data_IF_877818323420
#
_entry.id   IF_877818323420
#
_cell.length_a   1.000
_cell.length_b   1.000
_cell.length_c   1.000
_cell.angle_alpha   90.00
_cell.angle_beta   90.00
_cell.angle_gamma   90.00
#
_symmetry.space_group_name_H-M   'P 1'
#
loop_
_entity.id
_entity.type
_entity.pdbx_description
1 polymer ?
#
# COMPACT_ATOMS: atom_id res chain seq x y z
N UNK A 1 -5.49 4.41 -3.44
CA UNK A 1 -5.18 3.98 -1.67
C UNK A 1 -5.04 2.51 -2.57
N UNK A 2 -4.00 1.89 -1.84
CA UNK A 2 -3.46 0.71 -2.71
C UNK A 2 -4.46 -0.26 -1.07
N UNK A 3 -5.72 -0.92 -1.01
CA UNK A 3 -6.52 -1.69 -0.53
C UNK A 3 -6.42 -3.32 -1.42
N UNK A 4 -6.60 -4.21 -0.20
CA UNK A 4 -6.88 -5.54 -0.22
C UNK A 4 -8.39 -5.20 -0.86
N UNK A 5 -9.19 -5.77 -2.17
CA UNK A 5 -10.01 -6.39 -2.26
C UNK A 5 -10.47 -7.61 -2.76
N UNK A 6 -11.47 -8.44 -2.47
CA UNK A 6 -12.41 -9.31 -2.63
C UNK A 6 -13.70 -9.42 -3.60
N UNK A 7 -13.63 -10.39 -4.65
CA UNK A 7 -14.46 -10.47 -5.32
C UNK A 7 -15.16 -11.65 -5.09
N UNK A 8 -16.36 -10.96 -4.94
CA UNK A 8 -17.16 -12.50 -4.87
C UNK A 8 -18.66 -12.46 -5.61
N UNK A 9 -19.28 -13.66 -5.95
CA UNK A 9 -20.36 -14.02 -6.66
C UNK A 9 -21.49 -13.33 -5.59
N UNK A 10 -22.41 -12.74 -6.25
CA UNK A 10 -23.54 -11.57 -5.77
C UNK A 10 -24.43 -13.22 -5.16
N UNK A 11 -24.52 -13.99 -5.95
CA UNK A 11 -25.93 -15.83 -5.48
C UNK A 11 -25.08 -16.12 -4.95
N UNK A 12 -24.07 -16.52 -4.40
CA UNK A 12 -23.30 -17.62 -3.69
C UNK A 12 -22.90 -17.26 -1.66
N UNK A 13 -23.63 -17.28 -1.12
CA UNK A 13 -23.48 -17.56 0.36
C UNK A 13 -22.70 -18.14 0.90
N UNK A 14 -21.62 -18.95 0.29
CA UNK A 14 -20.25 -19.72 0.91
C UNK A 14 -19.22 -18.76 0.39
N UNK A 15 -19.17 -17.89 0.05
CA UNK A 15 -18.72 -16.74 0.46
C UNK A 15 -18.23 -16.29 1.76
N UNK A 16 -18.72 -16.27 2.18
CA UNK A 16 -18.53 -16.08 3.70
C UNK A 16 -17.36 -16.79 4.96
N UNK A 17 -17.24 -17.79 4.37
CA UNK A 17 -15.97 -18.36 4.86
C UNK A 17 -14.95 -17.81 4.38
N UNK A 18 -14.66 -17.25 3.23
CA UNK A 18 -13.27 -16.37 2.51
C UNK A 18 -13.66 -15.04 3.11
N UNK A 19 -14.34 -14.11 3.58
CA UNK A 19 -14.70 -13.12 4.67
C UNK A 19 -13.94 -13.24 5.69
N UNK A 20 -14.34 -14.01 6.65
CA UNK A 20 -14.07 -14.68 7.75
C UNK A 20 -12.69 -14.65 7.93
N UNK A 21 -12.30 -15.81 7.27
CA UNK A 21 -10.70 -15.87 6.76
C UNK A 21 -9.88 -14.55 6.47
N UNK A 22 -10.29 -13.53 5.39
CA UNK A 22 -9.65 -12.06 5.88
C UNK A 22 -9.49 -11.32 7.12
N UNK A 23 -11.22 -11.27 7.86
CA UNK A 23 -11.10 -10.64 9.25
C UNK A 23 -10.35 -11.14 10.12
N UNK A 24 -10.49 -12.21 10.14
CA UNK A 24 -9.68 -13.49 11.15
C UNK A 24 -7.78 -13.05 11.04
N UNK A 25 -7.21 -12.30 10.16
CA UNK A 25 -5.93 -11.86 9.36
C UNK A 25 -5.70 -10.43 10.61
N UNK A 26 -6.56 -9.59 10.79
CA UNK A 26 -6.79 -8.19 10.94
C UNK A 26 -6.14 -7.16 10.05
N UNK A 27 -6.80 -7.24 8.72
CA UNK A 27 -6.64 -6.68 7.65
C UNK A 27 -7.95 -6.25 7.23
N UNK A 28 -8.14 -4.47 7.10
CA UNK A 28 -8.94 -4.49 6.30
C UNK A 28 -9.19 -4.85 4.75
N UNK A 29 -10.35 -4.67 3.92
CA UNK A 29 -9.80 -5.16 2.35
C UNK A 29 -12.04 -4.59 1.94
N UNK A 30 -11.71 -4.34 0.72
CA UNK A 30 -13.15 -3.95 0.60
C UNK A 30 -13.97 -5.14 -0.15
N UNK A 31 -14.54 -5.38 0.10
CA UNK A 31 -15.80 -6.50 -0.41
C UNK A 31 -16.68 -5.87 -1.63
N UNK A 32 -16.76 -6.51 -2.79
CA UNK A 32 -17.13 -6.30 -4.04
C UNK A 32 -17.72 -7.48 -4.72
N UNK A 33 -19.47 -7.56 -4.48
CA UNK A 33 -20.35 -8.73 -5.03
C UNK A 33 -20.50 -8.47 -6.41
N UNK A 34 -20.46 -9.39 -7.32
CA UNK A 34 -20.49 -9.40 -8.45
C UNK A 34 -21.45 -10.44 -9.32
N UNK A 35 -21.94 -10.17 -10.40
CA UNK A 35 -22.63 -11.54 -10.83
C UNK A 35 -21.54 -12.29 -12.06
N UNK A 36 -21.70 -13.60 -11.86
CA UNK A 36 -20.71 -14.36 -12.24
C UNK A 36 -20.74 -14.57 -13.78
N UNK A 37 -20.85 -13.26 -14.23
CA UNK A 37 -20.94 -13.68 -15.99
C UNK A 37 -19.39 -13.26 -16.77
N UNK A 38 -19.20 -14.04 -17.82
CA UNK A 38 -18.24 -13.87 -18.59
C UNK A 38 -17.81 -12.17 -18.85
N UNK A 39 -18.98 -11.52 -19.09
CA UNK A 39 -18.78 -9.90 -19.78
C UNK A 39 -18.41 -9.14 -18.52
N UNK A 40 -18.92 -9.40 -17.19
CA UNK A 40 -18.74 -8.51 -16.09
C UNK A 40 -17.60 -8.91 -15.55
N UNK A 41 -17.12 -10.29 -15.83
CA UNK A 41 -15.47 -10.58 -15.01
C UNK A 41 -14.93 -9.79 -15.74
N UNK A 42 -14.38 -9.89 -17.57
CA UNK A 42 -14.18 -9.07 -18.12
C UNK A 42 -13.30 -7.47 -17.64
N UNK A 43 -15.32 -6.86 -17.33
CA UNK A 43 -14.84 -5.62 -16.74
C UNK A 43 -13.72 -5.52 -15.76
N UNK A 44 -13.95 -6.09 -14.76
CA UNK A 44 -12.95 -6.30 -13.55
C UNK A 44 -11.94 -6.81 -13.67
N UNK A 45 -11.03 -7.25 -14.92
CA UNK A 45 -10.01 -8.29 -15.28
C UNK A 45 -9.67 -9.60 -14.54
N UNK A 46 -11.12 -9.95 -14.41
CA UNK A 46 -11.12 -11.38 -13.35
C UNK A 46 -11.25 -12.78 -14.74
N UNK A 47 -10.39 -13.98 -14.52
CA UNK A 47 -11.28 -14.90 -14.92
C UNK A 47 -12.24 -15.68 -14.21
N UNK A 48 -12.38 -15.08 -12.94
CA UNK A 48 -13.60 -16.58 -12.35
C UNK A 48 -13.46 -15.67 -10.83
N UNK A 49 -14.42 -16.43 -10.01
CA UNK A 49 -14.27 -15.76 -8.49
C UNK A 49 -14.51 -17.06 -8.14
N UNK A 50 -14.72 -17.10 -6.30
CA UNK A 50 -14.09 -15.48 -5.64
C UNK A 50 -12.74 -15.48 -6.11
N UNK A 51 -12.50 -13.84 -6.12
CA UNK A 51 -10.79 -13.40 -6.24
C UNK A 51 -10.16 -12.50 -5.32
N UNK A 52 -9.21 -12.53 -4.96
CA UNK A 52 -8.67 -11.25 -3.88
C UNK A 52 -7.56 -10.75 -4.93
N UNK A 53 -7.59 -9.30 -4.99
CA UNK A 53 -6.55 -8.36 -5.59
C UNK A 53 -5.87 -7.46 -4.23
N UNK A 54 -4.78 -7.31 -4.82
CA UNK A 54 -3.71 -6.15 -4.54
C UNK A 54 -2.51 -5.99 -5.09
N UNK A 55 -2.49 -4.66 -5.27
CA UNK A 55 -1.79 -4.31 -6.46
C UNK A 55 -2.39 -4.98 -7.79
N UNK A 56 -1.27 -5.20 -8.09
CA UNK A 56 -0.79 -6.04 -9.76
C UNK A 56 -1.02 -7.73 -9.23
N UNK A 57 -1.39 -7.87 -7.93
CA UNK A 57 -1.40 -9.93 -7.60
C UNK A 57 -2.86 -10.06 -7.71
N UNK A 58 -3.24 -10.94 -8.19
CA UNK A 58 -4.54 -11.40 -8.57
C UNK A 58 -4.27 -13.09 -7.72
N UNK A 59 -5.17 -13.20 -6.94
CA UNK A 59 -5.20 -15.09 -6.58
C UNK A 59 -6.93 -15.52 -6.88
N UNK A 60 -7.00 -16.84 -6.81
CA UNK A 60 -8.20 -17.21 -7.18
C UNK A 60 -8.70 -18.20 -6.42
N UNK A 61 -7.67 -18.96 -5.79
CA UNK A 61 -7.17 -19.94 -5.01
C UNK A 61 -7.31 -19.51 -3.74
N UNK A 62 -8.25 -19.70 -2.74
CA UNK A 62 -8.96 -18.51 -1.57
C UNK A 62 -8.28 -19.35 -0.74
N UNK A 63 -6.69 -19.59 -0.25
CA UNK A 63 -6.16 -20.54 0.97
C UNK A 63 -5.52 -19.66 2.05
N UNK A 64 -5.78 -20.47 3.23
CA UNK A 64 -4.88 -19.59 4.37
C UNK A 64 -3.79 -19.18 3.60
N UNK A 65 -2.94 -20.15 3.31
CA UNK A 65 -1.72 -20.16 2.53
C UNK A 65 -1.61 -18.58 1.40
N UNK A 66 -2.32 -18.84 0.97
CA UNK A 66 -2.79 -17.66 0.05
C UNK A 66 -2.91 -15.96 0.33
N UNK A 67 -3.89 -16.71 1.57
CA UNK A 67 -3.88 -15.52 2.11
C UNK A 67 -2.87 -14.51 2.78
N UNK A 68 -2.46 -15.34 3.30
CA UNK A 68 -1.25 -15.28 4.61
C UNK A 68 0.06 -14.86 3.22
N UNK A 69 0.35 -14.99 2.13
CA UNK A 69 0.81 -14.41 0.98
C UNK A 69 0.35 -13.19 1.03
N UNK A 70 -1.07 -12.73 0.52
CA UNK A 70 -1.21 -11.43 0.19
C UNK A 70 -1.37 -10.54 1.82
N UNK A 71 -1.64 -10.90 2.83
CA UNK A 71 -1.03 -10.18 4.26
C UNK A 71 0.31 -9.44 4.27
N UNK A 72 0.94 -10.72 4.02
CA UNK A 72 2.74 -10.58 3.98
C UNK A 72 2.91 -9.36 2.75
N UNK A 73 2.60 -9.60 1.91
CA UNK A 73 2.95 -8.44 0.34
C UNK A 73 2.23 -6.87 1.15
N UNK A 74 0.97 -6.89 1.36
CA UNK A 74 0.41 -6.15 2.16
C UNK A 74 1.19 -5.14 3.18
N UNK A 75 1.39 -5.82 4.04
CA UNK A 75 2.58 -5.49 5.24
C UNK A 75 3.78 -4.66 4.81
N UNK A 76 4.31 -5.22 3.90
CA UNK A 76 5.97 -5.20 3.86
C UNK A 76 5.02 -3.52 3.22
N UNK A 77 4.09 -3.92 1.68
CA UNK A 77 4.06 -2.26 1.09
C UNK A 77 3.88 -1.16 2.18
N UNK A 78 3.11 -1.31 3.12
CA UNK A 78 2.25 -0.43 4.97
C UNK A 78 4.04 -0.21 4.92
N UNK A 79 4.79 -0.99 5.07
CA UNK A 79 6.43 -0.56 5.64
C UNK A 79 7.16 0.28 5.07
N UNK A 80 7.04 -0.13 3.87
CA UNK A 80 7.90 0.54 2.71
C UNK A 80 7.26 2.25 2.56
N UNK A 81 5.80 2.63 2.73
CA UNK A 81 5.13 3.54 2.61
C UNK A 81 5.92 4.64 3.92
N UNK A 82 5.45 3.83 5.33
CA UNK A 82 6.56 4.60 6.55
C UNK A 82 7.46 4.73 6.48
N UNK A 83 8.40 3.49 5.74
CA UNK A 83 10.28 3.81 5.87
C UNK A 83 10.36 5.51 4.42
N UNK A 84 9.51 4.94 3.26
CA UNK A 84 9.46 6.29 2.20
C UNK A 84 9.18 7.67 3.44
N UNK A 85 8.47 8.05 4.03
CA UNK A 85 7.90 8.66 4.99
C UNK A 85 8.85 9.43 6.03
N UNK A 86 9.38 8.31 6.62
CA UNK A 86 10.66 8.89 7.28
C UNK A 86 11.56 9.38 7.05
N UNK A 87 11.78 9.17 5.12
CA UNK A 87 13.03 9.39 4.85
C UNK A 87 13.01 10.43 4.82
N UNK A 88 11.75 11.14 3.59
CA UNK A 88 11.38 12.11 3.05
C UNK A 88 11.67 13.36 4.50
N UNK A 89 11.50 13.02 5.57
CA UNK A 89 11.42 13.67 6.72
C UNK A 89 12.89 14.42 7.03
N UNK A 90 13.63 12.74 6.93
CA UNK A 90 15.07 12.96 7.19
C UNK A 90 15.96 14.03 5.68
N UNK A 91 15.32 13.49 4.74
CA UNK A 91 16.11 14.09 3.93
C UNK A 91 15.59 15.98 3.62
N UNK A 92 14.84 16.42 4.25
CA UNK A 92 13.91 17.68 4.18
C UNK A 92 14.91 18.58 5.58
N UNK A 93 15.12 17.45 6.82
CA UNK A 93 15.93 17.93 7.17
C UNK A 93 17.27 18.37 7.10
N UNK A 94 17.97 17.57 6.09
CA UNK A 94 19.14 17.10 5.62
C UNK A 94 18.94 18.38 4.74
N UNK A 95 18.15 18.88 3.49
CA UNK A 95 17.81 19.99 2.99
C UNK A 95 18.01 21.54 3.67
N UNK A 96 17.34 21.25 4.94
CA UNK A 96 17.45 22.42 5.60
C UNK A 96 18.72 22.77 6.28
N UNK A 97 19.59 21.86 6.57
CA UNK A 97 20.80 22.15 7.58
C UNK A 97 21.60 22.22 6.75
N UNK A 98 22.00 21.94 4.86
CA UNK A 98 22.41 22.46 3.77
C UNK A 98 22.65 24.06 3.24
N UNK A 99 21.18 24.41 3.51
CA UNK A 99 20.87 26.17 3.36
C UNK A 99 21.61 26.38 4.24
N UNK A 100 21.31 26.25 5.66
CA UNK A 100 21.97 27.03 6.94
C UNK A 100 23.33 26.97 6.60
N UNK A 101 24.09 25.99 6.36
CA UNK A 101 25.66 25.90 5.88
C UNK A 101 25.66 26.95 4.97
N UNK A 102 25.35 27.15 4.04
CA UNK A 102 25.21 27.93 2.40
C UNK A 102 25.16 29.34 3.55
N UNK A 103 24.21 29.41 4.10
CA UNK A 103 24.39 31.11 4.99
C UNK A 103 24.89 31.53 6.01
N UNK A 104 25.73 30.58 6.16
CA UNK A 104 27.17 30.56 7.55
C UNK A 104 27.90 31.19 6.71
N UNK A 105 28.41 30.59 5.69
CA UNK A 105 29.52 31.14 4.83
C UNK A 105 29.84 32.23 4.34
N UNK A 106 28.57 32.97 3.86
CA UNK A 106 28.66 34.24 3.42
C UNK A 106 29.15 35.43 4.78
N UNK A 107 28.93 35.04 5.77
CA UNK A 107 28.89 36.51 7.33
C UNK A 107 30.36 36.00 7.73
N UNK A 108 31.48 35.69 7.15
CA UNK A 108 32.97 35.60 7.48
C UNK A 108 33.43 36.86 6.89
N UNK A 109 33.42 37.93 6.29
CA UNK A 109 34.48 39.00 5.68
C UNK A 109 33.45 40.35 6.14
N UNK A 110 33.89 40.57 7.54
CA UNK A 110 33.93 41.85 7.41
C UNK A 110 35.90 41.90 8.25
N UNK A 111 36.37 42.76 7.29
CA UNK A 111 37.66 43.43 7.63
C UNK A 111 38.04 44.13 8.72
N UNK A 112 38.72 43.47 9.42
CA UNK A 112 38.89 44.74 10.84
C UNK A 112 40.07 45.41 10.45
N UNK A 113 39.11 46.82 10.39
CA UNK A 113 39.92 48.16 10.34
C UNK A 113 41.09 48.90 11.81
N UNK A 114 41.99 48.56 11.65
CA UNK A 114 43.00 48.69 12.50
C UNK A 114 43.09 50.40 12.92
N UNK A 115 42.67 51.00 13.37
CA UNK A 115 43.14 52.97 13.08
C UNK A 115 43.94 52.97 14.84
#
# INVERSE_FOLDING_TARGET
MSLIQIYLDKSDDSSKKYIDLLKSKDIDFLQTNIENEPDILKRYKLSSLPAIRFQNSLVYDITEKSINKIVKKFNQYIYNLIDLNTNHGAINKFKKSLNHTKSQKLNLKKPMQIK
#
